data_IF_344188244018
#
_entry.id   IF_344188244018
#
_cell.length_a   1.000
_cell.length_b   1.000
_cell.length_c   1.000
_cell.angle_alpha   90.00
_cell.angle_beta   90.00
_cell.angle_gamma   90.00
#
_symmetry.space_group_name_H-M   'P 1'
#
loop_
_entity.id
_entity.type
_entity.pdbx_description
1 polymer ?
#
# COMPACT_ATOMS: atom_id res chain seq x y z
N UNK A 1 15.47 -19.07 -5.94
CA UNK A 1 15.17 -18.79 -7.00
C UNK A 1 16.14 -20.17 -7.47
N UNK A 2 17.75 -19.61 -7.55
CA UNK A 2 18.84 -20.31 -8.12
C UNK A 2 19.38 -22.35 -7.78
N UNK A 3 18.59 -22.42 -6.42
CA UNK A 3 18.68 -23.70 -5.98
C UNK A 3 17.77 -24.32 -6.36
N UNK A 4 16.54 -23.67 -6.85
CA UNK A 4 15.27 -24.40 -7.32
C UNK A 4 15.54 -24.71 -9.18
N UNK A 5 15.93 -23.58 -9.80
CA UNK A 5 16.20 -23.88 -11.07
C UNK A 5 17.39 -25.02 -11.14
N UNK A 6 18.37 -24.98 -10.45
CA UNK A 6 19.11 -25.74 -10.75
C UNK A 6 18.21 -27.35 -10.58
N UNK A 7 17.94 -27.94 -9.72
CA UNK A 7 16.66 -28.90 -9.30
C UNK A 7 16.50 -28.96 -10.76
N UNK A 8 15.52 -28.40 -11.06
CA UNK A 8 14.26 -27.77 -12.24
C UNK A 8 14.70 -28.57 -13.18
N UNK A 9 16.42 -27.70 -13.58
CA UNK A 9 17.37 -28.52 -14.88
C UNK A 9 17.63 -29.79 -14.95
N UNK A 10 17.75 -30.11 -13.69
CA UNK A 10 18.40 -31.41 -13.51
C UNK A 10 17.15 -32.17 -13.96
N UNK A 11 16.40 -31.81 -13.50
CA UNK A 11 15.16 -32.57 -13.52
C UNK A 11 14.74 -33.00 -15.17
N UNK A 12 14.84 -31.29 -15.70
CA UNK A 12 14.49 -31.40 -17.02
C UNK A 12 15.02 -32.38 -17.83
N UNK A 13 16.21 -32.53 -17.67
CA UNK A 13 17.46 -33.25 -18.46
C UNK A 13 16.88 -34.45 -18.54
N UNK A 14 16.55 -35.56 -17.31
CA UNK A 14 16.23 -36.49 -16.78
C UNK A 14 15.34 -36.83 -17.51
N UNK A 15 14.40 -36.10 -17.63
CA UNK A 15 13.00 -36.41 -18.12
C UNK A 15 12.58 -36.12 -19.84
N UNK A 16 13.14 -35.30 -20.59
CA UNK A 16 13.98 -35.22 -21.69
C UNK A 16 14.25 -36.18 -22.38
N UNK A 17 14.99 -37.14 -21.98
CA UNK A 17 15.53 -38.33 -22.69
C UNK A 17 14.23 -39.71 -22.62
N UNK A 18 13.37 -39.20 -22.13
CA UNK A 18 12.13 -40.47 -22.11
C UNK A 18 11.22 -40.18 -22.69
N UNK A 19 10.95 -41.92 -23.59
CA UNK A 19 10.08 -41.80 -24.71
C UNK A 19 7.95 -42.05 -23.91
N UNK A 20 8.39 -41.96 -22.78
CA UNK A 20 6.78 -41.86 -22.02
C UNK A 20 6.29 -40.52 -22.97
N UNK A 21 4.92 -40.41 -23.18
CA UNK A 21 4.49 -38.62 -23.46
C UNK A 21 4.39 -37.96 -22.01
N UNK A 22 3.66 -38.81 -21.11
CA UNK A 22 3.40 -38.25 -19.47
C UNK A 22 4.73 -37.60 -19.15
N UNK A 23 5.92 -38.14 -18.92
CA UNK A 23 7.11 -37.81 -18.82
C UNK A 23 7.57 -36.42 -19.08
N UNK A 24 7.25 -36.60 -20.54
CA UNK A 24 7.61 -35.49 -22.08
C UNK A 24 6.87 -34.75 -21.43
N UNK A 25 5.18 -34.55 -21.26
CA UNK A 25 4.59 -33.53 -20.33
C UNK A 25 5.34 -32.39 -18.94
N UNK A 26 6.53 -33.49 -18.55
CA UNK A 26 6.93 -32.83 -17.22
C UNK A 26 8.27 -32.41 -17.37
N UNK A 27 8.87 -32.80 -18.25
CA UNK A 27 9.64 -32.15 -18.60
C UNK A 27 9.78 -30.44 -19.68
N UNK A 28 8.50 -30.43 -19.95
CA UNK A 28 7.84 -28.96 -20.54
C UNK A 28 7.92 -28.79 -19.96
N UNK A 29 7.11 -28.58 -18.42
CA UNK A 29 6.86 -27.76 -16.74
C UNK A 29 7.92 -27.48 -16.21
N UNK A 30 9.45 -28.28 -15.79
CA UNK A 30 10.03 -28.10 -15.43
C UNK A 30 11.07 -27.09 -16.71
N UNK A 31 11.03 -27.19 -17.86
CA UNK A 31 11.42 -26.57 -18.97
C UNK A 31 11.14 -24.86 -18.54
N UNK A 32 9.58 -24.61 -18.29
CA UNK A 32 9.30 -23.11 -18.22
C UNK A 32 9.15 -22.67 -17.31
N UNK A 33 9.54 -23.60 -15.88
CA UNK A 33 10.15 -23.24 -14.77
C UNK A 33 11.44 -22.27 -14.20
N UNK A 34 12.38 -23.36 -15.48
CA UNK A 34 13.64 -22.62 -15.75
C UNK A 34 13.47 -21.36 -16.23
N UNK A 35 12.71 -21.05 -16.88
CA UNK A 35 12.97 -20.11 -18.01
C UNK A 35 12.27 -18.91 -17.48
N UNK A 36 11.42 -19.07 -16.21
CA UNK A 36 10.39 -18.01 -15.85
C UNK A 36 11.47 -17.75 -14.95
N UNK A 37 12.42 -18.60 -14.23
CA UNK A 37 13.27 -17.96 -12.66
C UNK A 37 14.27 -17.49 -13.38
N UNK A 38 14.78 -18.12 -14.82
CA UNK A 38 16.18 -16.94 -15.18
C UNK A 38 15.70 -15.90 -15.77
N UNK A 39 14.40 -15.87 -16.33
CA UNK A 39 13.92 -14.16 -16.71
C UNK A 39 13.60 -13.37 -15.58
N UNK A 40 12.90 -13.82 -14.47
CA UNK A 40 12.83 -13.15 -12.75
C UNK A 40 13.83 -12.82 -12.58
N UNK A 41 15.09 -13.63 -12.57
CA UNK A 41 16.56 -13.16 -11.70
C UNK A 41 17.28 -12.30 -12.76
N UNK A 42 17.47 -12.59 -14.16
CA UNK A 42 17.93 -11.46 -14.95
C UNK A 42 16.98 -9.87 -14.91
N UNK A 43 15.81 -9.94 -14.60
CA UNK A 43 14.83 -8.90 -14.80
C UNK A 43 15.37 -8.18 -13.15
N UNK A 44 16.07 -8.96 -12.05
CA UNK A 44 16.02 -8.32 -10.82
C UNK A 44 17.60 -7.86 -10.90
N UNK A 45 18.56 -8.44 -11.54
CA UNK A 45 19.96 -8.06 -11.54
C UNK A 45 19.90 -6.82 -12.39
N UNK A 46 19.00 -6.63 -13.95
CA UNK A 46 18.88 -5.57 -14.32
C UNK A 46 18.12 -4.33 -13.97
N UNK A 47 17.24 -4.50 -12.96
CA UNK A 47 16.79 -3.59 -12.47
C UNK A 47 17.85 -2.86 -11.05
N UNK A 48 18.76 -3.64 -10.45
CA UNK A 48 19.61 -3.31 -9.39
C UNK A 48 20.77 -2.50 -10.52
N UNK A 49 21.05 -2.84 -11.50
CA UNK A 49 21.64 -2.11 -12.18
C UNK A 49 21.70 -1.10 -13.07
N UNK A 50 20.14 -0.66 -13.37
CA UNK A 50 19.54 -0.17 -14.51
C UNK A 50 19.00 1.10 -14.19
N UNK A 51 17.80 0.24 -13.20
CA UNK A 51 16.61 1.06 -12.20
C UNK A 51 16.67 1.12 -11.15
N UNK A 52 18.52 1.00 -10.42
CA UNK A 52 18.34 1.24 -8.48
C UNK A 52 17.67 2.00 -8.32
N UNK A 53 17.34 3.71 -8.62
CA UNK A 53 16.55 4.34 -8.36
C UNK A 53 14.77 4.29 -8.06
N UNK A 54 14.30 2.88 -8.87
CA UNK A 54 13.24 2.97 -8.69
C UNK A 54 12.44 2.79 -7.31
N UNK A 55 13.20 1.75 -6.58
CA UNK A 55 12.95 1.58 -5.25
C UNK A 55 12.79 2.72 -4.49
N UNK A 56 13.59 3.60 -4.63
CA UNK A 56 13.80 4.41 -3.55
C UNK A 56 12.45 5.45 -3.87
N UNK A 57 12.35 6.04 -5.39
CA UNK A 57 11.08 6.42 -5.84
C UNK A 57 10.25 6.32 -5.84
N UNK A 58 9.50 4.93 -5.39
CA UNK A 58 8.35 4.33 -5.42
C UNK A 58 7.75 4.85 -4.05
N UNK A 59 8.82 4.43 -2.88
CA UNK A 59 8.81 4.95 -1.65
C UNK A 59 8.52 6.17 -1.07
N UNK A 60 9.25 7.19 -2.27
CA UNK A 60 8.85 8.82 -2.31
C UNK A 60 7.57 8.92 -3.41
N UNK A 61 6.98 8.42 -4.28
CA UNK A 61 5.56 9.02 -4.67
C UNK A 61 4.86 8.91 -4.04
N UNK A 62 4.75 8.11 -2.79
CA UNK A 62 3.48 7.89 -1.44
C UNK A 62 2.74 6.82 -2.18
N UNK A 63 2.65 5.66 -1.30
CA UNK A 63 2.31 4.24 -1.14
C UNK A 63 1.13 4.38 -0.55
N UNK A 64 0.09 4.09 -1.19
CA UNK A 64 -1.37 3.70 0.27
C UNK A 64 -0.57 2.63 1.03
N UNK A 65 -1.15 2.78 2.25
CA UNK A 65 -1.16 2.23 3.18
C UNK A 65 -1.74 0.67 2.66
N UNK A 66 -1.83 -0.20 3.42
CA UNK A 66 -2.36 -1.96 3.73
C UNK A 66 -3.39 -1.58 4.12
N UNK A 67 -4.19 -2.38 3.47
CA UNK A 67 -6.16 -2.48 3.50
C UNK A 67 -5.96 -2.69 5.18
N UNK A 68 -5.45 -3.70 5.37
CA UNK A 68 -5.21 -3.78 7.31
C UNK A 68 -5.13 -2.70 8.23
N UNK A 69 -3.76 -1.85 7.88
CA UNK A 69 -3.69 -0.80 8.55
C UNK A 69 -4.78 0.24 8.33
N UNK A 70 -5.16 0.24 6.82
CA UNK A 70 -6.63 1.32 6.67
C UNK A 70 -8.13 0.82 7.34
N UNK A 71 -8.12 -0.23 7.80
CA UNK A 71 -9.05 -1.31 8.49
C UNK A 71 -8.43 -0.76 10.07
N UNK A 72 -7.73 -1.04 10.68
CA UNK A 72 -6.95 -0.75 12.27
C UNK A 72 -7.49 1.16 12.35
N UNK A 73 -7.06 1.54 11.59
CA UNK A 73 -7.38 3.38 11.89
C UNK A 73 -9.13 3.72 11.59
N UNK A 74 -9.68 3.06 10.15
CA UNK A 74 -10.89 3.39 10.47
C UNK A 74 -11.87 2.47 11.89
N UNK A 75 -11.17 1.57 12.35
CA UNK A 75 -11.75 1.02 13.89
C UNK A 75 -11.72 2.26 14.13
N UNK A 76 -10.66 2.03 14.72
CA UNK A 76 -9.94 3.71 16.25
C UNK A 76 -11.22 4.91 15.79
N UNK A 77 -11.28 5.30 14.68
CA UNK A 77 -12.19 6.80 14.54
C UNK A 77 -13.04 6.59 14.97
N UNK A 78 -14.09 5.21 14.26
CA UNK A 78 -15.35 4.74 14.78
C UNK A 78 -15.63 4.82 15.77
N UNK A 79 -15.03 3.99 16.37
CA UNK A 79 -14.88 4.35 18.44
C UNK A 79 -14.63 5.26 19.18
N UNK A 80 -14.33 6.32 18.46
CA UNK A 80 -14.28 7.95 19.09
C UNK A 80 -15.48 8.45 19.32
N UNK A 81 -15.88 8.75 20.55
CA UNK A 81 -16.75 9.40 20.94
C UNK A 81 -17.68 10.27 19.74
N UNK A 82 -18.52 10.75 20.19
CA UNK A 82 -18.99 11.56 19.12
C UNK A 82 -19.05 11.93 17.89
N UNK A 83 -18.24 10.72 17.15
CA UNK A 83 -18.20 11.31 15.38
C UNK A 83 -19.36 10.56 14.90
N UNK A 84 -19.94 11.35 14.16
CA UNK A 84 -21.59 10.67 13.58
C UNK A 84 -21.20 10.09 12.35
N UNK A 85 -20.12 10.04 11.69
CA UNK A 85 -19.64 9.55 10.26
C UNK A 85 -18.29 9.83 10.14
N UNK A 86 -17.73 8.63 9.27
CA UNK A 86 -16.33 9.16 8.80
C UNK A 86 -16.97 9.26 7.02
N UNK A 87 -16.14 10.13 7.01
CA UNK A 87 -16.16 10.45 4.98
C UNK A 87 -15.37 9.84 4.42
N UNK A 88 -13.41 10.02 5.23
CA UNK A 88 -12.50 9.35 3.94
C UNK A 88 -11.28 8.99 5.25
N UNK A 89 -11.10 8.18 5.19
CA UNK A 89 -9.50 7.47 5.60
C UNK A 89 -8.80 7.09 4.50
N UNK A 90 -7.10 8.08 4.61
CA UNK A 90 -6.53 7.77 4.10
C UNK A 90 -4.91 7.69 4.76
N UNK A 91 -4.21 6.88 4.44
CA UNK A 91 -3.06 6.68 4.93
C UNK A 91 -2.08 6.63 3.77
N UNK A 92 -0.97 7.06 3.74
CA UNK A 92 0.30 7.13 2.93
C UNK A 92 1.30 7.26 3.06
N UNK A 93 2.80 6.36 2.71
CA UNK A 93 3.77 6.59 3.71
C UNK A 93 4.36 8.24 2.73
N UNK A 94 5.35 8.47 3.02
CA UNK A 94 6.38 9.33 2.82
C UNK A 94 7.75 8.98 3.47
N UNK A 95 8.30 8.06 3.43
CA UNK A 95 9.43 7.11 3.67
C UNK A 95 9.09 6.28 4.82
N UNK A 96 9.32 6.17 6.11
CA UNK A 96 8.97 4.76 6.65
C UNK A 96 7.88 4.57 7.27
N UNK A 97 6.87 6.04 7.45
CA UNK A 97 5.91 6.01 8.65
C UNK A 97 4.65 6.30 7.69
N UNK A 98 3.78 6.54 8.18
CA UNK A 98 2.58 6.86 7.46
C UNK A 98 2.21 8.17 8.13
N UNK A 99 1.56 9.03 7.37
CA UNK A 99 0.65 10.25 7.41
C UNK A 99 -0.76 9.69 7.30
N UNK A 100 -1.44 10.10 8.12
CA UNK A 100 -2.67 9.47 7.96
C UNK A 100 -3.89 10.93 8.06
N UNK A 101 -4.44 10.82 7.38
CA UNK A 101 -5.60 12.00 6.98
C UNK A 101 -7.37 11.42 6.91
N UNK A 102 -7.98 11.56 8.13
CA UNK A 102 -9.42 11.23 8.35
C UNK A 102 -10.18 12.49 8.66
N UNK A 103 -11.16 12.39 7.65
CA UNK A 103 -12.03 13.44 7.94
C UNK A 103 -13.25 13.10 8.32
N UNK A 104 -14.40 13.50 9.29
CA UNK A 104 -15.15 12.71 10.21
C UNK A 104 -16.11 14.06 10.32
N UNK A 105 -17.66 13.62 10.41
CA UNK A 105 -18.55 14.30 10.53
C UNK A 105 -18.73 14.71 12.16
N UNK A 106 -19.33 15.62 12.39
CA UNK A 106 -19.65 15.89 13.68
C UNK A 106 -20.84 16.75 13.71
N UNK A 107 -21.98 16.73 14.83
CA UNK A 107 -23.44 17.22 14.56
C UNK A 107 -23.02 18.69 14.96
N UNK A 108 -23.72 19.18 14.24
CA UNK A 108 -23.82 21.10 13.78
C UNK A 108 -23.92 21.58 14.72
N UNK A 109 -24.63 21.07 15.82
CA UNK A 109 -24.96 21.92 16.80
C UNK A 109 -23.78 22.18 18.14
N UNK A 110 -22.67 21.20 17.79
CA UNK A 110 -21.77 21.15 19.17
C UNK A 110 -20.92 23.13 18.70
N UNK A 111 -20.43 23.41 19.65
CA UNK A 111 -19.67 24.19 19.68
C UNK A 111 -18.15 24.00 19.31
N UNK A 112 -17.45 24.82 18.22
CA UNK A 112 -16.43 25.00 17.82
C UNK A 112 -15.54 24.21 18.84
N UNK A 113 -15.20 25.04 20.13
CA UNK A 113 -14.27 24.36 21.11
C UNK A 113 -14.40 23.47 20.90
N UNK A 114 -15.45 22.65 21.29
CA UNK A 114 -15.93 20.79 21.49
C UNK A 114 -15.04 19.97 20.05
N UNK A 115 -15.92 20.93 19.19
CA UNK A 115 -15.16 20.32 17.95
C UNK A 115 -13.74 19.85 17.95
N UNK A 116 -13.21 21.42 17.93
CA UNK A 116 -11.79 21.34 17.84
C UNK A 116 -11.34 20.34 19.30
N UNK A 117 -11.56 20.34 20.15
CA UNK A 117 -11.10 19.41 21.76
C UNK A 117 -11.47 17.82 20.85
N UNK A 118 -12.37 17.11 20.80
CA UNK A 118 -12.69 16.43 19.84
C UNK A 118 -11.81 15.68 18.83
N UNK A 119 -11.83 16.58 17.83
CA UNK A 119 -10.55 16.91 16.70
C UNK A 119 -9.21 16.31 17.41
N UNK A 120 -8.84 17.68 18.31
CA UNK A 120 -7.13 17.22 18.56
C UNK A 120 -7.14 15.41 19.67
N UNK A 121 -8.00 15.14 20.45
CA UNK A 121 -8.47 14.08 20.86
C UNK A 121 -8.09 12.87 19.97
N UNK A 122 -8.62 12.88 18.90
CA UNK A 122 -8.51 12.13 17.93
C UNK A 122 -7.27 11.91 17.28
N UNK A 123 -6.99 13.11 16.85
CA UNK A 123 -5.78 13.16 16.09
C UNK A 123 -4.35 12.54 17.49
N UNK A 124 -4.63 13.06 18.43
CA UNK A 124 -3.63 12.35 19.48
C UNK A 124 -3.58 10.96 19.68
N UNK A 125 -4.32 10.64 19.70
CA UNK A 125 -4.96 9.00 19.70
C UNK A 125 -4.57 7.91 18.60
N UNK A 126 -4.56 8.44 17.11
CA UNK A 126 -3.49 7.88 16.36
C UNK A 126 -2.08 8.24 16.05
N UNK A 127 -1.65 9.52 16.20
CA UNK A 127 0.08 9.74 16.60
C UNK A 127 0.41 8.94 17.60
N UNK A 128 -0.10 8.43 18.60
CA UNK A 128 0.30 7.10 19.73
C UNK A 128 0.42 5.85 19.06
N UNK A 129 0.04 5.50 17.75
CA UNK A 129 0.47 4.51 16.63
C UNK A 129 1.68 4.81 16.42
N UNK A 130 2.89 3.49 17.02
CA UNK A 130 4.33 3.67 16.19
C UNK A 130 4.56 3.51 14.27
N UNK A 131 3.62 3.16 14.17
CA UNK A 131 3.26 3.03 12.42
C UNK A 131 3.28 4.83 12.18
N UNK A 132 2.72 5.60 12.70
CA UNK A 132 2.01 6.87 12.37
C UNK A 132 2.85 7.98 12.39
N UNK A 133 3.57 8.72 11.51
CA UNK A 133 4.09 9.60 11.74
C UNK A 133 3.72 11.19 12.12
N UNK A 134 2.71 11.37 11.18
CA UNK A 134 1.29 12.65 11.41
C UNK A 134 0.04 11.88 11.70
N UNK A 135 -0.70 12.70 12.33
CA UNK A 135 -2.35 12.60 11.31
C UNK A 135 -2.87 13.92 11.22
N UNK A 136 -3.56 14.23 10.31
CA UNK A 136 -4.44 15.42 9.69
C UNK A 136 -5.90 14.66 10.20
N UNK A 137 -6.70 15.82 10.68
CA UNK A 137 -8.07 15.29 11.13
C UNK A 137 -8.87 16.50 10.79
N UNK A 138 -9.39 16.29 10.05
CA UNK A 138 -10.69 17.10 8.90
C UNK A 138 -12.32 17.19 9.72
N UNK A 139 -12.91 18.30 10.17
CA UNK A 139 -14.28 18.25 11.10
C UNK A 139 -15.07 18.83 10.03
N UNK A 140 -15.90 17.93 9.35
CA UNK A 140 -16.73 18.00 8.82
C UNK A 140 -18.51 18.59 9.66
N UNK A 141 -19.24 19.54 9.07
CA UNK A 141 -20.86 18.94 9.54
C UNK A 141 -21.56 18.50 8.46
N UNK A 142 -21.16 18.37 7.17
CA UNK A 142 -21.92 17.81 6.22
C UNK A 142 -21.09 16.50 5.68
N UNK A 143 -21.67 15.87 4.92
CA UNK A 143 -20.85 15.31 3.81
C UNK A 143 -21.48 15.63 2.09
N UNK A 144 -22.01 15.71 1.81
CA UNK A 144 -22.71 16.21 0.62
C UNK A 144 -22.02 17.39 -0.21
N UNK A 145 -20.89 17.62 0.38
CA UNK A 145 -20.27 18.70 -0.13
C UNK A 145 -19.30 18.68 -1.40
N UNK A 146 -18.97 19.14 -2.45
CA UNK A 146 -18.12 19.60 -3.20
C UNK A 146 -16.70 18.77 -3.08
N UNK A 147 -15.41 18.64 -2.95
CA UNK A 147 -14.44 18.51 -2.53
C UNK A 147 -13.39 20.10 -2.92
N UNK A 148 -13.49 20.51 -1.27
CA UNK A 148 -13.17 21.64 -0.98
C UNK A 148 -11.41 22.14 -1.47
N UNK A 149 -10.47 20.68 -1.07
CA UNK A 149 -9.38 21.07 -2.08
C UNK A 149 -9.81 20.70 -3.47
N UNK A 150 -9.59 21.44 -3.89
CA UNK A 150 -9.48 20.84 -5.64
C UNK A 150 -7.70 20.75 -5.75
N UNK A 151 -7.27 19.16 -6.10
CA UNK A 151 -6.16 19.07 -6.24
C UNK A 151 -5.96 18.91 -7.38
N UNK A 152 -4.55 20.17 -7.83
CA UNK A 152 -4.20 20.41 -9.15
C UNK A 152 -3.79 18.95 -10.16
N UNK A 153 -4.67 18.72 -10.67
CA UNK A 153 -3.91 17.08 -11.41
C UNK A 153 -2.94 17.59 -12.43
N UNK A 154 -2.83 18.88 -13.00
CA UNK A 154 -1.42 19.87 -13.34
C UNK A 154 -0.47 20.39 -12.98
N UNK A 155 0.65 20.27 -12.32
CA UNK A 155 2.09 20.90 -12.02
C UNK A 155 1.78 22.24 -12.74
N UNK A 156 1.54 23.67 -12.27
CA UNK A 156 1.46 25.05 -12.69
C UNK A 156 3.02 25.02 -13.85
N UNK A 157 2.33 25.41 -14.91
CA UNK A 157 3.41 25.55 -16.16
C UNK A 157 4.22 26.90 -15.22
N UNK A 158 5.34 26.61 -15.23
CA UNK A 158 6.29 28.21 -15.73
C UNK A 158 6.17 27.91 -17.29
#
# INVERSE_FOLDING_TARGET
MISATVVKLALWIYCKSSENDIVRAYAKDHFFDVVTNVVGLAAALLADKFFWWIDPTVSLVGQSASPEVLQKLTYLVMRHPQVKRIDTVRAYTFGVLYFVEVDIELPEELCLKEAHTIGETLQEKLEKLQEVERAFVHLDYECDHKPEHSVLSRLPNN
#
